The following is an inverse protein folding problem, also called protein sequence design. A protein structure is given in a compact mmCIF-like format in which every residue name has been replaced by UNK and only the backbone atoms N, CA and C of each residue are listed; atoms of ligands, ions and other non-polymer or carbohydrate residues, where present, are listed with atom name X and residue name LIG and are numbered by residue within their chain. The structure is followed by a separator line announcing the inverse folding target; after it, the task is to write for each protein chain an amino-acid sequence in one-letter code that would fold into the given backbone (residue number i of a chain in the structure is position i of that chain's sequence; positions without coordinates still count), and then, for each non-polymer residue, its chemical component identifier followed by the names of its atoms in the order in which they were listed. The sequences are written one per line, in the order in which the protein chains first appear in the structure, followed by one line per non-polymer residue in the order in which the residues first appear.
data_IF_202519124799
#
_entry.id   IF_202519124799
#
_cell.length_a   1.000
_cell.length_b   1.000
_cell.length_c   1.000
_cell.angle_alpha   90.00
_cell.angle_beta   90.00
_cell.angle_gamma   90.00
#
_symmetry.space_group_name_H-M   'P 1'
#
loop_
_entity.id
_entity.type
_entity.pdbx_description
1 polymer ?
#
# COMPACT_ATOMS: atom_id res chain seq x y z
N UNK A 1 36.96 72.82 -30.61
CA UNK A 1 36.51 71.64 -31.09
C UNK A 1 35.50 71.35 -29.98
N UNK A 2 34.46 70.87 -30.42
CA UNK A 2 33.36 70.52 -29.20
C UNK A 2 33.57 69.09 -29.18
N UNK A 3 34.02 68.37 -28.11
CA UNK A 3 33.44 67.25 -27.31
C UNK A 3 32.12 66.94 -26.64
N UNK A 4 30.72 66.76 -27.24
CA UNK A 4 29.46 66.20 -26.21
C UNK A 4 30.08 65.06 -25.28
N UNK A 5 29.95 64.99 -23.43
CA UNK A 5 29.83 64.18 -22.89
C UNK A 5 28.08 63.79 -22.81
N UNK A 6 27.60 62.55 -23.21
CA UNK A 6 26.10 62.15 -23.11
C UNK A 6 26.22 61.83 -21.18
N UNK A 7 25.01 62.33 -20.74
CA UNK A 7 24.53 62.01 -19.56
C UNK A 7 24.09 60.96 -19.91
N UNK A 8 24.63 59.99 -18.98
CA UNK A 8 24.46 58.35 -18.69
C UNK A 8 23.13 57.86 -17.63
N UNK A 9 21.37 58.33 -18.14
CA UNK A 9 20.60 58.21 -17.10
C UNK A 9 20.37 56.42 -16.78
N UNK A 10 21.24 56.21 -15.26
CA UNK A 10 21.12 54.93 -14.85
C UNK A 10 19.65 54.21 -14.94
N UNK A 11 18.82 53.70 -15.29
CA UNK A 11 17.31 53.27 -15.25
C UNK A 11 17.46 52.30 -13.72
N UNK A 12 16.97 52.62 -13.10
CA UNK A 12 16.80 51.81 -11.40
C UNK A 12 15.20 50.69 -12.37
N UNK A 13 15.36 49.43 -12.83
CA UNK A 13 14.31 48.51 -12.73
C UNK A 13 13.98 47.81 -11.53
N UNK A 14 13.20 48.29 -11.07
CA UNK A 14 12.63 47.69 -9.71
C UNK A 14 11.49 46.76 -10.31
N UNK A 15 12.23 45.36 -10.27
CA UNK A 15 11.73 44.63 -10.30
C UNK A 15 10.27 44.02 -9.47
N UNK A 16 9.07 44.31 -9.20
CA UNK A 16 8.08 44.06 -8.47
C UNK A 16 7.83 42.29 -9.05
N UNK A 17 8.35 41.63 -8.15
CA UNK A 17 8.19 39.92 -7.97
C UNK A 17 6.77 40.20 -7.38
N UNK A 18 5.72 39.93 -8.36
CA UNK A 18 4.42 39.69 -8.32
C UNK A 18 4.75 38.18 -8.27
N UNK A 19 4.94 37.50 -6.89
CA UNK A 19 4.22 36.19 -6.72
C UNK A 19 2.86 36.06 -6.20
N UNK A 20 1.79 35.77 -7.26
CA UNK A 20 0.82 35.35 -6.65
C UNK A 20 0.56 34.49 -5.81
N UNK A 21 0.09 34.09 -4.09
CA UNK A 21 -0.41 33.43 -3.50
C UNK A 21 -1.56 33.06 -3.81
N UNK A 22 -1.62 32.01 -4.29
CA UNK A 22 -2.76 30.98 -3.65
C UNK A 22 -2.31 29.03 -4.91
N UNK A 23 -1.90 28.41 -3.76
CA UNK A 23 -2.46 26.95 -3.77
C UNK A 23 -3.98 27.02 -3.70
N UNK A 24 -4.26 26.77 -4.95
CA UNK A 24 -5.91 26.20 -5.39
C UNK A 24 -6.00 24.65 -4.35
N UNK A 25 -6.26 24.75 -3.75
CA UNK A 25 -6.60 23.86 -3.06
C UNK A 25 -7.76 23.07 -4.04
N UNK A 26 -7.75 22.50 -4.39
CA UNK A 26 -8.88 22.02 -5.89
C UNK A 26 -10.22 21.86 -4.25
N UNK A 27 -11.40 22.69 -4.93
CA UNK A 27 -12.39 22.45 -3.95
C UNK A 27 -12.94 20.99 -4.44
N UNK A 28 -13.22 20.07 -3.33
CA UNK A 28 -13.28 18.89 -3.09
C UNK A 28 -14.84 18.68 -4.33
N UNK A 29 -14.21 17.75 -5.19
CA UNK A 29 -15.34 17.37 -5.80
C UNK A 29 -16.47 17.00 -4.83
N UNK A 30 -17.73 17.11 -4.74
CA UNK A 30 -18.48 16.67 -4.02
C UNK A 30 -19.10 15.13 -4.51
N UNK A 31 -18.18 14.31 -4.03
CA UNK A 31 -18.06 12.73 -4.09
C UNK A 31 -19.70 12.03 -3.45
N UNK A 32 -19.93 10.98 -4.09
CA UNK A 32 -21.60 10.56 -3.84
C UNK A 32 -21.32 10.15 -2.47
N UNK A 33 -22.19 10.01 -1.38
CA UNK A 33 -22.40 10.01 0.10
C UNK A 33 -22.84 8.39 -0.25
N UNK A 34 -22.29 7.75 0.53
CA UNK A 34 -22.90 6.86 0.94
C UNK A 34 -24.08 7.21 1.79
N UNK A 35 -25.48 6.51 1.42
CA UNK A 35 -26.63 6.95 2.07
C UNK A 35 -27.27 6.46 3.49
N UNK A 36 -26.71 5.00 3.60
CA UNK A 36 -27.47 4.33 4.60
C UNK A 36 -26.17 2.95 4.78
N UNK A 37 -26.65 2.39 5.98
CA UNK A 37 -25.94 1.42 6.41
C UNK A 37 -25.62 -0.11 5.31
N UNK A 38 -26.75 -0.33 4.03
CA UNK A 38 -26.26 -1.34 2.95
C UNK A 38 -25.56 -0.57 2.47
N UNK A 39 -25.69 0.03 1.63
CA UNK A 39 -24.71 0.71 1.10
C UNK A 39 -23.90 1.33 1.46
N UNK A 40 -23.47 1.38 2.86
CA UNK A 40 -21.85 1.13 3.35
C UNK A 40 -21.48 0.07 3.77
N UNK A 41 -22.36 -1.11 3.64
CA UNK A 41 -21.49 -2.80 3.63
C UNK A 41 -21.45 -2.89 2.11
N UNK A 42 -22.03 -2.48 0.72
CA UNK A 42 -21.68 -2.99 0.12
C UNK A 42 -20.58 -1.92 -0.60
N UNK A 43 -20.58 -1.10 0.12
CA UNK A 43 -19.00 -0.01 -0.31
C UNK A 43 -17.68 -1.13 0.29
N UNK A 44 -17.78 -1.54 1.62
CA UNK A 44 -16.44 -2.12 1.89
C UNK A 44 -16.90 -3.37 1.56
N UNK A 45 -17.92 -4.19 1.29
CA UNK A 45 -17.60 -5.73 0.06
C UNK A 45 -17.18 -5.65 -1.31
N UNK A 46 -17.49 -4.49 -1.78
CA UNK A 46 -16.67 -4.11 -2.77
C UNK A 46 -14.89 -3.88 -2.52
N UNK A 47 -14.93 -3.42 -1.37
CA UNK A 47 -13.50 -3.19 -1.01
C UNK A 47 -12.57 -4.46 -0.43
N UNK A 48 -13.60 -5.55 -0.52
CA UNK A 48 -13.16 -6.74 0.46
C UNK A 48 -12.85 -6.18 1.90
N UNK A 49 -13.37 -5.51 2.88
CA UNK A 49 -12.92 -4.79 3.96
C UNK A 49 -14.19 -5.26 4.95
N UNK A 50 -14.33 -6.17 6.12
CA UNK A 50 -15.02 -6.30 6.98
C UNK A 50 -15.07 -5.48 7.53
N UNK A 51 -16.91 -5.17 8.01
CA UNK A 51 -16.61 -3.90 9.42
C UNK A 51 -18.13 -4.54 10.04
N UNK A 52 -18.12 -4.05 11.30
CA UNK A 52 -19.22 -5.15 12.23
C UNK A 52 -20.73 -4.43 12.02
N UNK A 53 -21.70 -4.46 11.37
CA UNK A 53 -22.98 -4.45 11.57
C UNK A 53 -23.58 -3.48 12.24
N UNK A 54 -23.92 -3.88 13.30
CA UNK A 54 -24.21 -2.95 15.09
C UNK A 54 -23.90 -1.41 14.80
N UNK A 55 -22.56 -1.17 14.74
CA UNK A 55 -21.96 0.27 15.01
C UNK A 55 -22.43 0.96 13.71
N UNK A 56 -22.25 0.08 12.08
CA UNK A 56 -22.68 1.52 11.00
C UNK A 56 -24.59 1.80 11.03
N UNK A 57 -25.36 0.56 11.67
CA UNK A 57 -26.60 0.52 11.83
C UNK A 57 -27.17 2.06 12.62
N UNK A 58 -26.22 1.81 13.86
CA UNK A 58 -26.07 2.78 14.60
C UNK A 58 -26.20 4.31 14.21
N UNK A 59 -24.85 4.42 13.46
CA UNK A 59 -24.69 5.12 13.33
C UNK A 59 -25.24 6.44 12.01
N UNK A 60 -26.08 5.49 11.17
CA UNK A 60 -27.02 5.69 10.01
C UNK A 60 -28.43 5.76 10.96
N UNK A 61 -28.83 5.53 11.94
CA UNK A 61 -30.16 4.99 12.28
C UNK A 61 -30.21 6.72 13.02
N UNK A 62 -28.75 7.26 13.71
CA UNK A 62 -29.02 8.57 14.15
C UNK A 62 -28.67 9.98 13.59
N UNK A 63 -29.10 9.67 12.14
CA UNK A 63 -28.49 10.61 11.19
C UNK A 63 -29.82 11.23 10.14
N UNK A 64 -30.70 11.55 10.99
CA UNK A 64 -31.85 12.59 10.39
C UNK A 64 -30.56 13.95 9.65
N UNK A 65 -30.67 13.66 8.41
CA UNK A 65 -30.63 14.85 7.37
C UNK A 65 -29.21 15.74 7.92
N UNK A 66 -27.89 15.00 7.45
CA UNK A 66 -27.09 15.74 7.10
C UNK A 66 -26.23 15.13 6.28
N UNK A 67 -26.06 15.00 4.58
CA UNK A 67 -24.82 14.66 4.15
C UNK A 67 -24.03 15.15 3.59
N UNK A 68 -24.42 17.03 4.22
CA UNK A 68 -22.99 18.00 4.35
C UNK A 68 -22.98 17.51 5.79
N UNK A 69 -21.25 17.20 5.71
CA UNK A 69 -20.71 17.71 6.82
C UNK A 69 -19.80 18.52 6.91
N UNK A 70 -20.30 20.02 7.65
CA UNK A 70 -19.83 21.15 6.88
C UNK A 70 -18.07 20.52 7.13
N UNK A 71 -16.93 20.97 6.40
CA UNK A 71 -15.86 21.01 6.37
C UNK A 71 -15.04 20.85 8.07
N UNK A 72 -15.07 19.53 7.83
CA UNK A 72 -14.09 18.99 9.44
C UNK A 72 -12.83 19.44 9.18
N UNK A 73 -12.40 21.11 10.16
CA UNK A 73 -11.12 20.85 10.01
C UNK A 73 -10.17 19.39 10.37
N UNK A 74 -9.20 19.27 9.40
CA UNK A 74 -8.52 18.17 9.56
C UNK A 74 -7.70 17.93 10.80
N UNK A 75 -8.38 17.32 11.82
CA UNK A 75 -7.59 16.76 12.65
C UNK A 75 -6.64 15.60 12.59
N UNK A 76 -5.76 16.07 13.55
CA UNK A 76 -4.13 15.15 13.15
C UNK A 76 -5.07 13.66 14.01
N UNK A 77 -4.31 12.52 13.58
CA UNK A 77 -4.42 11.23 13.98
C UNK A 77 -4.16 11.00 15.74
N UNK A 78 -4.82 10.41 16.94
CA UNK A 78 -3.92 10.08 18.31
C UNK A 78 -2.70 9.68 17.64
N UNK A 79 -2.10 9.62 18.40
CA UNK A 79 -0.76 9.07 18.18
C UNK A 79 -0.76 7.52 18.14
N UNK A 80 -0.35 6.34 17.51
CA UNK A 80 -0.15 5.73 17.68
C UNK A 80 0.26 4.97 19.05
N UNK A 81 -0.86 4.01 19.89
CA UNK A 81 -0.42 3.92 21.58
C UNK A 81 1.51 2.88 21.59
N UNK A 82 1.60 2.04 20.15
CA UNK A 82 2.60 1.40 20.07
C UNK A 82 2.90 0.35 20.97
N UNK A 83 1.55 -0.05 21.86
CA UNK A 83 1.45 -1.03 22.99
C UNK A 83 1.48 -2.59 22.53
N UNK A 84 2.90 -2.88 22.11
CA UNK A 84 3.20 -4.56 21.12
C UNK A 84 3.01 -5.37 22.99
N UNK A 85 2.49 -6.42 22.85
CA UNK A 85 3.07 -7.28 24.48
C UNK A 85 3.73 -7.95 24.24
N UNK A 86 4.91 -8.24 23.48
CA UNK A 86 6.31 -8.64 23.38
C UNK A 86 7.61 -7.62 22.88
N UNK A 87 8.31 -7.38 22.93
CA UNK A 87 9.44 -7.03 21.84
C UNK A 87 9.47 -7.98 20.48
N UNK A 88 9.18 -9.03 20.39
CA UNK A 88 9.11 -9.96 19.31
C UNK A 88 8.27 -8.82 18.82
N UNK A 89 6.78 -9.23 19.08
CA UNK A 89 5.29 -8.28 18.30
C UNK A 89 5.95 -6.56 18.17
N UNK A 90 7.14 -6.09 18.91
CA UNK A 90 6.82 -4.97 18.54
C UNK A 90 8.16 -4.79 17.08
N UNK A 91 8.96 -5.45 17.51
CA UNK A 91 9.60 -5.63 16.19
C UNK A 91 9.22 -6.32 14.60
N UNK A 92 8.49 -7.24 15.10
CA UNK A 92 7.77 -7.67 13.94
C UNK A 92 6.31 -6.42 13.21
N UNK A 93 5.90 -5.60 14.08
CA UNK A 93 5.20 -4.82 13.70
C UNK A 93 6.18 -3.67 12.96
N UNK A 94 6.97 -3.33 13.47
CA UNK A 94 8.23 -2.36 13.05
C UNK A 94 8.50 -3.03 11.68
N UNK A 95 9.00 -3.93 11.45
CA UNK A 95 9.17 -5.08 10.14
C UNK A 95 8.01 -4.95 9.30
N UNK A 96 6.83 -4.52 9.61
CA UNK A 96 5.63 -5.01 8.62
C UNK A 96 5.29 -3.34 8.27
N UNK A 97 5.77 -2.48 8.93
CA UNK A 97 5.72 -1.42 8.95
C UNK A 97 6.57 -0.37 7.74
N UNK A 98 7.35 -1.17 8.00
CA UNK A 98 8.97 -0.86 7.23
C UNK A 98 8.51 -0.71 6.06
N UNK A 99 8.51 -2.34 5.90
CA UNK A 99 7.91 -3.06 4.47
C UNK A 99 7.12 -2.46 3.58
N UNK A 100 5.45 -1.77 4.24
CA UNK A 100 5.01 -1.02 3.68
C UNK A 100 5.10 -0.20 3.14
N UNK A 101 6.02 0.58 4.21
CA UNK A 101 6.70 2.32 3.89
C UNK A 101 7.32 2.18 2.31
N UNK A 102 8.73 0.66 2.90
CA UNK A 102 9.31 0.57 1.46
C UNK A 102 8.41 0.48 0.39
N UNK A 103 7.84 -0.23 -0.08
CA UNK A 103 7.42 -0.57 -1.21
C UNK A 103 6.17 0.33 -1.72
N UNK A 104 5.49 1.06 -0.93
CA UNK A 104 4.57 1.78 -1.46
C UNK A 104 5.30 2.78 -1.92
N UNK A 105 6.40 3.57 -0.74
CA UNK A 105 6.68 5.27 -0.82
C UNK A 105 8.45 5.09 -1.06
N UNK A 106 9.16 4.26 -1.37
CA UNK A 106 10.42 4.57 -1.38
C UNK A 106 11.05 5.68 -2.19
N UNK A 107 10.51 6.39 -3.07
CA UNK A 107 10.89 7.04 -3.93
C UNK A 107 10.26 8.08 -3.94
N UNK A 108 9.43 8.74 -2.57
CA UNK A 108 8.42 9.35 -2.22
C UNK A 108 9.55 10.36 -1.10
N UNK A 109 9.14 11.68 -1.47
CA UNK A 109 9.56 12.34 -0.13
C UNK A 109 9.09 11.74 1.24
N UNK A 110 10.54 11.95 1.90
CA UNK A 110 10.16 11.71 3.50
C UNK A 110 8.76 11.70 4.46
N UNK A 111 8.17 13.17 3.77
CA UNK A 111 6.69 13.18 4.10
C UNK A 111 5.62 12.43 3.87
N UNK A 112 5.85 12.10 2.28
CA UNK A 112 4.80 10.99 1.72
C UNK A 112 5.18 8.99 2.34
N UNK A 113 6.61 8.82 2.63
CA UNK A 113 6.67 7.55 3.76
C UNK A 113 5.81 7.96 5.12
N UNK A 114 5.47 9.20 5.60
CA UNK A 114 4.99 9.57 6.87
C UNK A 114 3.92 9.18 6.44
N UNK A 115 3.09 9.52 5.71
CA UNK A 115 1.87 9.76 5.32
C UNK A 115 1.38 7.89 5.11
N UNK A 116 2.24 7.42 4.06
CA UNK A 116 1.46 5.98 4.38
C UNK A 116 1.80 5.09 5.68
N UNK A 117 2.60 5.29 6.41
CA UNK A 117 3.12 4.80 7.83
C UNK A 117 1.43 5.45 8.50
N UNK A 118 1.41 6.29 8.81
CA UNK A 118 -0.13 7.13 9.03
C UNK A 118 -1.33 6.35 8.94
N UNK A 119 -1.74 6.15 7.50
CA UNK A 119 -2.24 5.71 6.58
C UNK A 119 -2.63 3.78 6.99
N UNK A 120 -1.46 3.11 7.32
CA UNK A 120 -1.38 1.73 7.68
C UNK A 120 -2.01 2.15 10.00
N UNK A 121 -0.98 2.92 9.94
CA UNK A 121 -1.76 2.94 11.80
C UNK A 121 -3.10 3.29 12.23
N UNK A 122 -3.63 4.16 10.84
CA UNK A 122 -5.10 4.38 11.17
C UNK A 122 -6.00 3.17 10.83
N UNK A 123 -5.51 2.19 9.94
CA UNK A 123 -5.87 1.22 9.70
C UNK A 123 -5.90 0.09 10.47
N UNK A 124 -5.21 0.08 11.18
CA UNK A 124 -4.99 -0.65 12.85
C UNK A 124 -5.91 -0.44 13.82
N UNK A 125 -6.05 0.69 13.81
CA UNK A 125 -7.56 1.77 14.73
C UNK A 125 -8.65 1.60 14.55
N UNK A 126 -9.15 1.24 12.92
CA UNK A 126 -10.54 1.40 12.15
C UNK A 126 -11.29 -0.23 12.32
N UNK A 127 -12.15 -0.51 12.44
CA UNK A 127 -13.02 -1.43 12.29
C UNK A 127 -12.91 -2.12 11.18
N UNK A 128 -13.10 -1.20 10.24
CA UNK A 128 -12.90 -2.27 8.52
C UNK A 128 -12.05 -3.44 8.31
N UNK A 129 -10.76 -2.75 9.38
CA UNK A 129 -9.58 -3.57 9.53
C UNK A 129 -8.87 -4.30 10.20
N UNK A 130 -7.65 -5.22 9.56
CA UNK A 130 -6.79 -6.24 11.54
C UNK A 130 -6.76 -4.79 12.11
N UNK A 131 -6.49 -5.28 13.36
CA UNK A 131 -6.25 -4.57 14.46
C UNK A 131 -4.53 -4.85 14.89
N UNK A 132 -4.09 -5.27 13.97
CA UNK A 132 -2.53 -5.50 14.13
C UNK A 132 -1.75 -4.94 12.93
N UNK A 133 -0.27 -4.49 12.89
CA UNK A 133 0.21 -4.16 11.90
C UNK A 133 0.40 -4.81 11.07
N UNK A 134 0.72 -6.25 11.13
CA UNK A 134 1.24 -7.19 9.85
C UNK A 134 -0.27 -7.64 9.14
N UNK A 135 -1.12 -7.79 10.48
CA UNK A 135 -2.68 -7.82 9.41
C UNK A 135 -3.39 -7.05 8.81
N UNK A 136 -3.13 -6.04 8.37
CA UNK A 136 -3.13 -4.38 7.64
C UNK A 136 -2.27 -4.91 6.54
N UNK A 137 -1.35 -4.96 6.94
CA UNK A 137 -0.38 -4.67 5.41
C UNK A 137 -0.48 -6.08 4.84
N UNK A 138 -0.49 -7.36 5.37
CA UNK A 138 -0.86 -8.54 4.90
C UNK A 138 -2.17 -8.61 4.27
N UNK A 139 -2.94 -8.40 4.51
CA UNK A 139 -4.22 -8.10 4.23
C UNK A 139 -4.79 -8.43 2.90
N UNK A 140 -5.57 -9.69 2.89
CA UNK A 140 -5.63 -9.97 1.40
C UNK A 140 -4.39 -11.01 0.62
N UNK A 141 -3.61 -10.75 1.30
CA UNK A 141 -2.31 -11.98 0.68
C UNK A 141 -2.16 -13.07 0.11
N UNK A 142 -3.38 -13.95 0.56
CA UNK A 142 -3.80 -15.10 0.62
C UNK A 142 -4.87 -15.29 -0.30
N UNK A 143 -5.68 -14.24 -0.90
CA UNK A 143 -7.01 -13.92 -1.74
C UNK A 143 -6.70 -14.27 -2.90
N UNK A 144 -7.58 -14.66 -3.77
CA UNK A 144 -7.36 -14.71 -5.22
C UNK A 144 -8.10 -13.25 -5.78
N UNK A 145 -8.71 -12.76 -4.94
CA UNK A 145 -9.29 -11.37 -5.83
C UNK A 145 -8.33 -10.22 -4.98
N UNK A 146 -7.52 -10.52 -5.47
CA UNK A 146 -6.40 -9.20 -4.62
C UNK A 146 -5.77 -9.20 -3.34
N UNK A 147 -4.93 -8.02 -3.13
CA UNK A 147 -3.80 -7.53 -2.09
C UNK A 147 -4.27 -6.21 -1.59
N UNK A 148 -4.20 -5.55 -0.53
CA UNK A 148 -4.60 -4.20 0.06
C UNK A 148 -2.96 -4.01 -0.22
N UNK A 149 -2.19 -4.48 -0.14
CA UNK A 149 -0.67 -4.02 -0.79
C UNK A 149 -0.03 -4.64 -1.86
N UNK A 150 0.44 -4.25 -3.37
CA UNK A 150 0.32 -5.12 -4.42
C UNK A 150 1.73 -5.61 -4.16
N UNK A 151 2.60 -5.63 -3.18
CA UNK A 151 3.94 -5.69 -3.30
C UNK A 151 3.83 -7.46 -2.58
N UNK A 152 2.74 -7.50 -1.37
CA UNK A 152 2.20 -8.92 -0.90
C UNK A 152 1.80 -9.91 -1.69
N UNK A 153 2.05 -9.59 -3.07
CA UNK A 153 1.32 -10.39 -4.19
C UNK A 153 1.85 -10.71 -5.65
N UNK A 154 2.68 -9.57 -5.73
CA UNK A 154 3.16 -9.14 -7.17
C UNK A 154 4.58 -9.75 -7.36
N UNK A 155 5.17 -10.46 -6.37
CA UNK A 155 6.50 -10.74 -6.12
C UNK A 155 7.52 -9.60 -6.01
N UNK A 156 7.87 -8.57 -5.85
CA UNK A 156 8.53 -7.22 -5.60
C UNK A 156 9.19 -7.81 -4.17
N UNK A 157 8.61 -9.07 -3.09
CA UNK A 157 9.78 -9.07 -1.87
C UNK A 157 10.62 -9.96 -2.45
N UNK A 158 10.46 -10.61 -4.18
CA UNK A 158 11.56 -11.77 -4.43
C UNK A 158 13.04 -10.66 -5.13
N UNK A 159 12.83 -9.52 -4.96
CA UNK A 159 13.84 -8.17 -5.20
C UNK A 159 14.61 -7.94 -4.51
N UNK A 160 16.11 -7.65 -4.82
CA UNK A 160 16.83 -6.83 -3.41
C UNK A 160 16.39 -5.73 -3.32
N UNK A 161 16.58 -5.24 -2.34
CA UNK A 161 16.04 -3.92 -1.22
C UNK A 161 17.25 -3.07 -1.79
N UNK A 162 17.23 -1.77 -1.79
CA UNK A 162 17.94 -0.52 -1.62
C UNK A 162 17.82 -0.16 -0.31
N UNK A 163 19.10 -0.58 0.39
CA UNK A 163 19.41 -0.83 1.55
C UNK A 163 19.30 1.13 2.25
N UNK A 164 19.57 1.72 1.89
CA UNK A 164 19.32 3.00 2.05
C UNK A 164 18.20 3.41 1.99
N UNK A 165 17.18 3.18 0.92
CA UNK A 165 15.48 3.23 1.18
C UNK A 165 14.91 2.48 2.14
N UNK A 166 15.93 1.39 2.06
CA UNK A 166 14.93 0.60 3.36
C UNK A 166 15.34 1.11 4.60
N UNK A 167 16.55 1.67 5.38
CA UNK A 167 16.91 2.27 6.29
C UNK A 167 15.93 3.89 6.74
N UNK A 168 15.96 4.50 5.55
CA UNK A 168 14.72 5.53 5.39
C UNK A 168 13.35 5.14 6.09
N UNK A 169 13.19 3.94 5.14
CA UNK A 169 11.67 3.61 5.47
C UNK A 169 11.69 2.79 7.10
N UNK A 170 12.67 2.11 7.20
CA UNK A 170 12.69 1.62 8.55
C UNK A 170 12.42 3.04 9.39
N UNK A 171 13.08 4.14 9.92
CA UNK A 171 13.32 5.34 10.47
C UNK A 171 11.63 5.45 10.48
N UNK A 172 11.18 6.11 9.30
CA UNK A 172 9.98 6.73 9.59
C UNK A 172 8.68 5.49 10.18
N UNK A 173 8.72 3.89 10.02
CA UNK A 173 8.26 3.18 10.20
C UNK A 173 7.91 3.05 12.57
N UNK A 174 9.48 3.09 12.76
CA UNK A 174 9.93 3.24 14.29
C UNK A 174 9.17 4.31 14.73
N UNK A 175 9.59 5.88 13.87
CA UNK A 175 9.22 6.73 14.89
C UNK A 175 7.47 7.06 14.40
N UNK A 176 7.08 6.58 13.82
CA UNK A 176 5.46 6.46 13.47
C UNK A 176 4.58 5.51 14.64
N UNK A 177 5.12 3.95 14.64
CA UNK A 177 4.80 3.32 15.52
C UNK A 177 5.02 3.59 17.04
N UNK A 178 6.27 4.28 17.17
CA UNK A 178 6.58 4.98 18.83
C UNK A 178 5.28 6.55 18.67
N UNK A 179 4.60 6.22 17.52
CA UNK A 179 4.12 7.88 17.73
C UNK A 179 4.13 9.38 17.69
N UNK A 180 4.78 8.85 16.99
CA UNK A 180 5.11 10.24 15.67
C UNK A 180 3.67 10.21 14.75
N UNK A 181 2.98 11.55 14.80
CA UNK A 181 1.96 11.47 14.04
C UNK A 181 1.93 12.44 12.69
N UNK A 182 1.82 12.25 11.61
CA UNK A 182 2.00 13.04 10.33
C UNK A 182 0.13 13.49 9.98
N UNK A 183 0.52 15.07 11.07
CA UNK A 183 -0.62 15.62 10.96
C UNK A 183 -1.31 15.77 9.48
N UNK A 184 -0.14 16.17 8.53
CA UNK A 184 -1.31 16.81 7.37
C UNK A 184 -2.63 15.28 6.37
N UNK A 185 -2.35 14.07 6.66
CA UNK A 185 -3.11 13.33 6.55
C UNK A 185 -4.45 12.48 7.49
N UNK A 186 -4.04 13.45 8.73
CA UNK A 186 -5.61 12.94 9.41
C UNK A 186 -5.59 11.60 9.74
N UNK A 187 -7.31 11.68 9.41
CA UNK A 187 -7.97 10.32 9.36
C UNK A 187 -7.68 9.17 8.48
N UNK A 188 -7.36 9.78 7.60
CA UNK A 188 -6.94 8.66 6.05
C UNK A 188 -6.37 7.17 6.37
N UNK A 189 -7.08 6.14 5.48
CA UNK A 189 -7.64 5.12 5.48
C UNK A 189 -7.34 4.63 3.88
N UNK A 190 -7.34 5.56 3.11
CA UNK A 190 -7.17 4.86 1.77
C UNK A 190 -5.88 6.08 1.14
N UNK A 191 -5.67 5.67 0.11
CA UNK A 191 -5.27 6.52 -0.89
C UNK A 191 -4.27 5.93 -2.23
N UNK A 192 -4.66 6.45 -2.97
CA UNK A 192 -4.27 6.58 -4.78
C UNK A 192 -2.79 7.49 -5.65
N UNK A 193 -2.04 6.86 -6.37
CA UNK A 193 -1.47 7.77 -7.08
C UNK A 193 -2.20 8.56 -8.06
N UNK A 194 -1.53 9.66 -7.96
CA UNK A 194 -2.28 10.87 -8.36
C UNK A 194 -2.60 10.69 -10.30
N UNK A 195 -2.21 9.47 -11.10
CA UNK A 195 -2.00 8.97 -12.10
C UNK A 195 -3.26 7.81 -12.48
N UNK A 196 -4.19 7.86 -11.29
CA UNK A 196 -5.10 6.54 -11.57
C UNK A 196 -6.35 7.14 -10.76
N UNK A 197 -7.43 6.92 -11.32
CA UNK A 197 -8.74 7.19 -10.70
C UNK A 197 -9.69 5.71 -10.26
N UNK A 198 -9.43 5.62 -8.69
CA UNK A 198 -10.52 4.17 -8.43
C UNK A 198 -11.73 4.57 -8.03
N UNK A 199 -12.66 3.21 -8.77
CA UNK A 199 -14.13 3.99 -8.32
C UNK A 199 -14.64 4.12 -7.06
N UNK A 200 -13.69 3.71 -6.10
CA UNK A 200 -14.07 3.77 -4.56
C UNK A 200 -14.03 5.31 -4.12
N UNK A 201 -13.02 6.33 -5.00
CA UNK A 201 -12.56 7.63 -4.21
C UNK A 201 -13.69 8.52 -4.30
N UNK A 202 -14.90 8.55 -5.30
CA UNK A 202 -16.00 9.73 -4.82
C UNK A 202 -16.39 9.14 -3.48
N UNK A 203 -16.80 8.04 -3.36
CA UNK A 203 -17.47 7.24 -2.28
C UNK A 203 -16.70 7.94 -0.63
N UNK A 204 -15.88 8.71 -0.75
CA UNK A 204 -14.87 8.79 0.10
C UNK A 204 -14.56 10.84 0.37
N UNK A 205 -14.21 11.02 1.66
CA UNK A 205 -13.51 12.39 1.64
C UNK A 205 -12.08 12.86 1.01
N UNK A 206 -11.93 12.97 0.02
CA UNK A 206 -10.57 13.80 -0.02
C UNK A 206 -10.06 14.70 0.87
N UNK A 207 -8.68 14.31 1.22
CA UNK A 207 -8.05 14.94 2.73
C UNK A 207 -7.26 15.90 2.01
N UNK A 208 -6.24 15.33 0.82
CA UNK A 208 -5.20 16.04 0.52
C UNK A 208 -4.00 15.01 -0.39
N UNK A 209 -3.22 16.23 -1.22
CA UNK A 209 -1.83 15.22 -1.66
C UNK A 209 -0.87 15.31 -1.04
N UNK A 210 0.11 14.55 -0.67
CA UNK A 210 1.15 14.64 -0.80
C UNK A 210 2.39 13.69 -1.09
N UNK A 211 3.46 14.15 -1.49
CA UNK A 211 4.12 13.62 -3.00
C UNK A 211 3.45 13.44 -4.29
N UNK A 212 2.89 12.12 -5.03
CA UNK A 212 2.40 11.18 -5.83
C UNK A 212 1.18 10.81 -5.61
N UNK A 213 0.67 11.02 -3.77
CA UNK A 213 -0.29 10.12 -3.59
C UNK A 213 -1.55 11.16 -2.92
N UNK A 214 -2.78 11.05 -3.52
CA UNK A 214 -4.25 11.40 -2.94
C UNK A 214 -4.10 10.46 -2.08
N UNK A 215 -4.64 11.45 -0.69
CA UNK A 215 -5.52 10.48 0.71
C UNK A 215 -6.83 10.73 0.68
N UNK A 216 -7.40 9.80 1.47
CA UNK A 216 -8.95 9.86 1.31
C UNK A 216 -9.24 9.17 2.89
N UNK A 217 -10.64 9.89 3.70
CA UNK A 217 -11.02 9.34 4.70
C UNK A 217 -12.27 9.35 4.37
N UNK A 218 -12.78 7.89 5.43
CA UNK A 218 -14.22 7.85 6.14
C UNK A 218 -14.97 9.13 5.77
N UNK A 219 -16.58 9.25 4.79
CA UNK A 219 -17.38 10.54 5.18
C UNK A 219 -18.41 10.10 6.42
N UNK A 220 -18.52 11.21 7.09
CA UNK A 220 -20.18 11.36 7.83
C UNK A 220 -20.45 10.00 8.97
N UNK A 221 -21.25 9.19 8.28
CA UNK A 221 -21.18 8.22 9.66
C UNK A 221 -20.71 7.43 9.66
N UNK A 222 -20.24 6.90 8.66
CA UNK A 222 -19.15 5.37 7.98
C UNK A 222 -17.87 6.32 9.02
N UNK A 223 -17.25 7.43 9.13
CA UNK A 223 -16.25 8.21 10.02
C UNK A 223 -16.34 7.57 11.15
N UNK A 224 -17.69 7.96 11.62
CA UNK A 224 -18.12 8.24 13.41
C UNK A 224 -17.85 6.46 14.13
N UNK A 225 -18.44 5.48 13.31
CA UNK A 225 -19.11 4.42 13.20
C UNK A 225 -17.44 3.24 12.93
N UNK A 226 -16.45 3.76 12.46
CA UNK A 226 -15.48 3.03 11.91
C UNK A 226 -13.76 3.24 12.37
N UNK A 227 -13.58 4.78 12.12
CA UNK A 227 -12.36 5.57 12.49
C UNK A 227 -11.76 5.54 14.16
N UNK A 228 -10.91 5.19 14.21
CA UNK A 228 -10.30 4.81 15.57
C UNK A 228 -11.05 4.59 17.18
N UNK A 229 -11.88 3.78 16.79
CA UNK A 229 -13.23 2.07 17.62
C UNK A 229 -12.61 1.31 17.54
N UNK A 230 -11.34 0.91 17.03
CA UNK A 230 -10.29 -0.42 17.70
C UNK A 230 -9.21 -0.34 18.00
N UNK A 231 -8.49 -1.10 19.11
CA UNK A 231 -7.96 -1.59 19.36
C UNK A 231 -6.61 -1.98 19.00
N UNK A 232 -5.50 -1.57 19.08
CA UNK A 232 -4.29 -2.71 18.22
C UNK A 232 -3.84 -3.92 19.46
N UNK A 233 -4.38 -5.32 18.56
CA UNK A 233 -4.37 -5.97 19.32
C UNK A 233 -3.11 -6.46 20.15
N UNK A 234 -1.26 -6.14 19.94
CA UNK A 234 -0.53 -5.75 20.39
C UNK A 234 0.12 -7.06 20.31
N UNK A 235 -0.17 -8.17 19.88
CA UNK A 235 0.03 -9.19 18.77
C UNK A 235 0.33 -9.22 17.55
N UNK A 236 1.56 -9.83 16.73
CA UNK A 236 1.27 -9.20 15.29
C UNK A 236 1.43 -11.12 14.96
N UNK A 237 0.55 -11.27 13.75
CA UNK A 237 0.58 -12.38 12.98
C UNK A 237 1.82 -13.12 12.38
N UNK A 238 2.41 -14.39 12.55
CA UNK A 238 3.21 -14.76 11.83
C UNK A 238 2.75 -15.16 10.30
N UNK A 239 3.24 -14.04 9.31
CA UNK A 239 2.68 -14.36 8.46
C UNK A 239 4.04 -14.65 7.68
N UNK A 240 3.42 -16.09 7.12
CA UNK A 240 4.61 -17.25 6.32
C UNK A 240 4.98 -16.77 4.74
N UNK A 241 4.92 -15.41 4.73
CA UNK A 241 5.51 -15.11 3.00
C UNK A 241 6.49 -14.10 3.39
N UNK A 242 6.75 -13.81 4.27
CA UNK A 242 7.58 -12.44 4.82
C UNK A 242 8.77 -13.43 4.86
N UNK A 243 10.33 -13.39 3.77
CA UNK A 243 11.72 -14.14 2.88
C UNK A 243 12.13 -13.69 4.94
N UNK A 244 12.86 -14.49 5.29
CA UNK A 244 13.53 -14.71 6.50
C UNK A 244 14.36 -13.21 6.61
N UNK A 245 14.75 -12.82 5.60
CA UNK A 245 15.30 -11.17 5.34
C UNK A 245 15.03 -10.04 6.12
N UNK A 246 13.56 -10.02 6.33
CA UNK A 246 12.63 -9.38 7.37
C UNK A 246 13.28 -8.86 8.70
N UNK A 247 13.67 -10.23 9.36
CA UNK A 247 14.44 -9.90 10.99
C UNK A 247 16.05 -9.67 11.25
N UNK A 248 16.42 -9.70 10.18
CA UNK A 248 18.30 -9.82 9.90
C UNK A 248 18.41 -8.34 9.64
N UNK A 249 18.25 -7.29 10.73
CA UNK A 249 18.65 -6.61 11.13
C UNK A 249 19.25 -6.47 13.26
N UNK A 250 20.28 -7.29 13.25
CA UNK A 250 20.94 -7.16 14.14
C UNK A 250 22.04 -6.11 14.49
N UNK A 251 22.08 -5.35 15.40
CA UNK A 251 22.93 -3.90 15.74
C UNK A 251 24.41 -4.89 15.40
N UNK A 252 25.08 -4.21 14.59
CA UNK A 252 26.70 -4.86 14.77
C UNK A 252 27.19 -4.40 16.10
N UNK A 253 27.71 -4.54 16.73
CA UNK A 253 28.61 -4.45 18.03
C UNK A 253 29.64 -3.55 17.60
N UNK A 254 30.19 -2.10 18.19
CA UNK A 254 30.49 -1.21 17.86
C UNK A 254 32.44 -2.62 18.45
N UNK A 255 32.98 -2.56 17.66
CA UNK A 255 34.26 -3.09 17.94
C UNK A 255 35.34 -2.16 18.46
N UNK A 256 35.50 -1.62 19.55
CA UNK A 256 36.61 -1.18 20.55
C UNK A 256 38.04 -1.53 20.12
N UNK A 257 38.86 -1.33 19.93
CA UNK A 257 40.20 -0.96 19.79
C UNK A 257 41.02 -2.07 21.26
N UNK A 258 41.76 -3.10 21.03
CA UNK A 258 42.82 -4.33 21.67
C UNK A 258 43.65 -4.13 20.85
N UNK A 259 45.24 -3.45 21.25
CA UNK A 259 46.43 -3.62 20.80
C UNK A 259 47.03 -5.10 21.20
N UNK A 260 48.06 -5.87 20.27
CA UNK A 260 49.04 -6.79 20.21
C UNK A 260 48.65 -8.03 21.50
N UNK A 261 49.23 -8.76 20.17
CA UNK A 261 49.33 -10.22 21.43
C UNK A 261 50.14 -11.40 19.98
N UNK A 262 51.06 -11.17 19.47
CA UNK A 262 51.80 -12.60 18.96
C UNK A 262 51.46 -13.70 19.01
N UNK A 263 50.68 -14.57 19.06
CA UNK A 263 50.68 -16.00 18.97
C UNK A 263 50.75 -17.28 18.13
N UNK A 264 51.37 -17.77 17.97
CA UNK A 264 51.33 -19.14 17.03
C UNK A 264 50.27 -20.31 17.42
N UNK A 265 49.75 -21.13 17.08
CA UNK A 265 49.43 -22.52 17.58
C UNK A 265 49.31 -23.43 16.77
N UNK A 266 49.93 -24.44 16.96
CA UNK A 266 50.78 -25.81 16.14
C UNK A 266 49.34 -26.71 16.81
N UNK A 267 48.99 -27.56 15.53
CA UNK A 267 48.30 -29.57 16.39
C UNK A 267 48.75 -29.67 15.24
N UNK A 268 49.76 -30.76 16.27
CA UNK A 268 51.00 -32.00 15.46
C UNK A 268 49.62 -33.45 15.88
N UNK A 269 48.97 -34.08 15.05
CA UNK A 269 48.22 -35.34 15.25
C UNK A 269 48.65 -37.00 15.53
N UNK A 270 47.55 -37.21 15.48
CA UNK A 270 48.18 -38.90 15.42
C UNK A 270 46.38 -39.44 15.98
N UNK A 271 45.79 -40.49 16.02
CA UNK A 271 46.32 -41.68 14.79
C UNK A 271 44.83 -42.54 15.11
N UNK A 272 44.18 -42.93 13.65
CA UNK A 272 43.36 -43.90 13.37
C UNK A 272 43.82 -45.01 14.02
N UNK A 273 42.53 -46.19 14.39
CA UNK A 273 42.75 -47.16 12.97
C UNK A 273 41.11 -47.89 12.59
N UNK A 274 40.87 -47.94 11.12
CA UNK A 274 41.37 -48.81 10.48
C UNK A 274 40.27 -50.12 10.05
N UNK A 275 39.55 -50.36 9.61
CA UNK A 275 40.16 -50.96 8.24
C UNK A 275 38.48 -51.40 7.28
N UNK A 276 38.60 -50.63 5.89
CA UNK A 276 38.72 -51.54 4.71
C UNK A 276 37.29 -51.81 4.27
N UNK A 277 36.28 -52.62 3.07
CA UNK A 277 37.36 -52.01 1.59
C UNK A 277 35.75 -51.86 0.64
N UNK A 278 35.37 -51.76 -0.09
CA UNK A 278 34.72 -52.33 -1.36
C UNK A 278 34.63 -51.59 -2.16
N UNK A 279 35.81 -51.28 -3.54
CA UNK A 279 35.69 -50.31 -5.03
C UNK A 279 34.12 -50.82 -5.91
N UNK A 280 33.76 -50.44 -6.78
CA UNK A 280 33.80 -50.26 -7.85
C UNK A 280 33.02 -49.81 -8.73
N UNK A 281 33.69 -49.03 -10.09
CA UNK A 281 33.66 -48.27 -10.85
C UNK A 281 33.47 -49.36 -12.21
N UNK A 282 32.86 -48.93 -13.81
CA UNK A 282 32.46 -47.69 -13.97
C UNK A 282 31.39 -48.31 -14.76
N UNK A 283 30.47 -47.16 -15.72
CA UNK A 283 30.49 -47.23 -17.00
C UNK A 283 29.58 -45.58 -17.23
N UNK A 284 30.49 -45.46 -18.94
CA UNK A 284 29.98 -43.78 -19.40
C UNK A 284 28.47 -43.56 -19.76
N UNK A 285 28.09 -42.51 -19.91
CA UNK A 285 27.44 -41.85 -21.12
C UNK A 285 26.81 -40.46 -21.30
N UNK A 286 27.68 -39.36 -22.29
CA UNK A 286 27.16 -38.76 -22.69
C UNK A 286 26.25 -37.62 -22.46
N UNK A 287 26.97 -36.11 -22.41
CA UNK A 287 26.78 -35.14 -23.52
C UNK A 287 25.18 -34.43 -22.91
N UNK A 288 25.00 -32.75 -22.61
CA UNK A 288 24.76 -31.50 -24.08
C UNK A 288 24.98 -30.70 -22.58
N UNK A 289 24.98 -29.38 -23.00
CA UNK A 289 25.15 -28.17 -22.35
C UNK A 289 23.84 -27.61 -23.61
N UNK A 290 22.89 -26.74 -23.14
CA UNK A 290 22.78 -25.75 -24.14
C UNK A 290 22.62 -24.45 -23.09
N UNK A 291 23.38 -23.31 -22.94
CA UNK A 291 22.78 -22.04 -23.82
C UNK A 291 21.64 -21.29 -23.97
N UNK A 292 21.94 -20.26 -22.72
CA UNK A 292 20.88 -19.05 -22.70
C UNK A 292 20.36 -19.19 -23.93
N UNK A 293 19.18 -18.21 -24.58
CA UNK A 293 18.64 -17.47 -25.31
C UNK A 293 17.46 -15.96 -24.34
N UNK A 294 18.05 -15.09 -24.55
CA UNK A 294 17.47 -14.43 -23.99
C UNK A 294 16.50 -13.46 -25.59
N UNK A 295 15.37 -13.37 -25.80
CA UNK A 295 14.72 -12.40 -26.70
C UNK A 295 12.74 -13.08 -26.30
N UNK A 296 13.09 -11.24 -26.03
CA UNK A 296 11.76 -10.39 -26.30
C UNK A 296 10.47 -11.09 -26.71
N UNK A 297 9.11 -10.95 -26.07
CA UNK A 297 8.36 -11.01 -26.61
C UNK A 297 7.07 -11.42 -25.30
N UNK A 298 6.74 -10.42 -24.47
CA UNK A 298 5.63 -10.18 -23.55
C UNK A 298 4.17 -9.90 -25.02
N UNK A 299 3.23 -10.89 -24.49
CA UNK A 299 2.19 -11.30 -25.64
C UNK A 299 1.25 -10.70 -24.39
N UNK A 300 0.85 -9.36 -24.43
CA UNK A 300 -0.17 -8.89 -23.49
C UNK A 300 -1.45 -9.17 -24.15
N UNK A 301 -2.29 -9.54 -23.65
CA UNK A 301 -3.97 -9.85 -24.33
C UNK A 301 -4.48 -9.42 -23.07
N UNK A 302 -4.61 -8.24 -23.86
CA UNK A 302 -5.97 -7.33 -23.60
C UNK A 302 -7.69 -7.35 -24.48
N UNK A 303 -8.48 -7.88 -24.11
CA UNK A 303 -9.63 -8.34 -24.48
C UNK A 303 -10.12 -7.06 -25.49
N UNK A 304 -11.31 -7.71 -26.27
CA UNK A 304 -12.16 -6.86 -27.57
C UNK A 304 -13.22 -7.88 -27.16
N UNK A 305 -14.37 -6.91 -27.14
CA UNK A 305 -15.48 -7.44 -26.42
C UNK A 305 -17.00 -8.23 -27.31
N UNK A 306 -17.70 -8.50 -26.78
CA UNK A 306 -19.03 -9.20 -27.25
C UNK A 306 -19.73 -9.96 -27.99
N UNK A 307 -20.06 -10.91 -27.98
CA UNK A 307 -21.38 -11.15 -28.86
C UNK A 307 -22.12 -12.24 -27.16
N UNK A 308 -23.64 -11.74 -26.90
CA UNK A 308 -24.52 -12.84 -26.37
C UNK A 308 -25.01 -14.11 -26.60
N UNK A 309 -26.09 -14.61 -26.05
CA UNK A 309 -26.14 -16.03 -25.65
C UNK A 309 -26.65 -16.92 -27.33
N UNK A 310 -25.93 -18.32 -27.20
CA UNK A 310 -26.82 -19.13 -28.20
C UNK A 310 -27.21 -20.33 -27.11
N UNK A 311 -28.38 -19.70 -27.14
CA UNK A 311 -29.38 -21.15 -26.92
C UNK A 311 -29.71 -21.91 -27.97
N UNK A 312 -29.65 -23.83 -27.61
CA UNK A 312 -30.63 -24.42 -28.36
C UNK A 312 -30.86 -24.62 -30.21
N UNK A 313 -30.13 -26.02 -30.26
CA UNK A 313 -30.33 -26.30 -31.62
C UNK A 313 -31.06 -27.62 -31.43
N UNK A 314 -32.63 -28.05 -31.96
CA UNK A 314 -32.98 -28.93 -31.91
C UNK A 314 -34.43 -28.93 -32.62
N UNK A 315 -34.76 -29.44 -34.14
CA UNK A 315 -35.34 -29.39 -35.29
C UNK A 315 -37.12 -29.39 -35.17
N UNK A 316 -37.79 -29.09 -36.01
CA UNK A 316 -38.88 -28.30 -37.09
C UNK A 316 -40.16 -29.12 -37.63
N UNK A 317 -40.69 -27.61 -37.82
CA UNK A 317 -41.93 -27.58 -38.71
C UNK A 317 -43.16 -27.97 -38.12
N UNK A 318 -44.41 -27.40 -38.81
CA UNK A 318 -44.27 -26.39 -39.99
C UNK A 318 -45.88 -25.27 -39.68
N UNK A 319 -45.59 -24.38 -41.47
CA UNK A 319 -46.38 -23.15 -41.49
C UNK A 319 -47.58 -23.53 -41.66
N UNK A 320 -48.25 -22.43 -41.06
CA UNK A 320 -49.85 -21.69 -40.92
C UNK A 320 -49.92 -20.37 -41.62
N UNK A 321 -50.24 -20.32 -42.70
CA UNK A 321 -50.81 -18.97 -43.31
C UNK A 321 -52.01 -18.77 -43.28
N UNK A 322 -52.42 -17.70 -42.02
CA UNK A 322 -53.70 -17.05 -42.41
C UNK A 322 -54.22 -15.55 -42.62
N UNK A 323 -54.05 -15.04 -43.65
CA UNK A 323 -54.94 -13.13 -43.89
C UNK A 323 -54.63 -12.31 -43.30
N UNK A 324 -54.38 -11.24 -43.57
CA UNK A 324 -55.00 -9.70 -43.55
C UNK A 324 -56.43 -9.57 -43.55
N UNK A 325 -57.56 -8.72 -42.41
CA UNK A 325 -58.97 -8.37 -42.38
C UNK A 325 -58.75 -6.99 -42.28
N UNK A 326 -58.82 -6.49 -42.65
CA UNK A 326 -58.36 -4.83 -42.29
C UNK A 326 -60.52 -4.45 -41.94
N UNK A 327 -60.22 -4.02 -40.81
CA UNK A 327 -61.45 -2.81 -40.70
C UNK A 327 -61.44 -1.55 -40.17
N UNK A 328 -62.04 -0.47 -40.82
CA UNK A 328 -62.02 0.47 -40.09
C UNK A 328 -63.01 0.91 -39.56
N UNK A 329 -63.27 2.38 -38.57
CA UNK A 329 -64.16 3.55 -38.53
C UNK A 329 -63.18 4.32 -36.84
#
# INVERSE_FOLDING_TARGET
MLKRTVLGFAAIAASTSCVPPSTRVAAPTAGVPVRDAAEARSLLAGLALEAPAEPLDRAFAGSAASTDDPPRTLAAAPAFPGAAQSDDDRQRAIACLTAAVYYEARSEPTDGQRAVAQVVLNRVRDRAFPHSVCGVVYQGSTRRTGCQFSFTCDGSMNHPRDGAAWARAASVARAAFDGSVFAPVGASTSYHAASILPWWAPSLSRVGAVGAHIFYRWRGAMERALSFRQTYAGVEPTHVAAPDTILAASPSASTELGTAGSGVTVHRGRTMPGVETALSTPSESSAATPRVHLASGVRIHIGSAHAGPVLGGGAPLPVVSISEESDPT
#
